data_IF_872635737278
#
_entry.id   IF_872635737278
#
_cell.length_a   1.000
_cell.length_b   1.000
_cell.length_c   1.000
_cell.angle_alpha   90.00
_cell.angle_beta   90.00
_cell.angle_gamma   90.00
#
_symmetry.space_group_name_H-M   'P 1'
#
loop_
_entity.id
_entity.type
_entity.pdbx_description
1 polymer ?
#
# COMPACT_ATOMS: atom_id res chain seq x y z
N UNK A 1 12.72 3.86 -18.20
CA UNK A 1 11.62 3.61 -17.00
C UNK A 1 12.33 4.59 -15.52
N UNK A 2 11.73 4.66 -14.61
CA UNK A 2 12.06 5.30 -13.31
C UNK A 2 12.47 4.48 -12.44
N UNK A 3 13.58 4.59 -11.77
CA UNK A 3 13.56 3.82 -10.44
C UNK A 3 12.78 4.06 -9.49
N UNK A 4 12.21 3.21 -8.66
CA UNK A 4 11.42 3.63 -7.37
C UNK A 4 11.75 3.18 -6.20
N UNK A 5 11.13 4.10 -5.38
CA UNK A 5 11.91 4.61 -4.00
C UNK A 5 11.97 3.20 -3.11
N UNK A 6 10.58 3.14 -3.50
CA UNK A 6 10.32 1.80 -2.25
C UNK A 6 9.52 0.84 -3.55
N UNK A 7 10.30 -0.29 -3.13
CA UNK A 7 9.83 -1.88 -4.27
C UNK A 7 8.42 -1.98 -3.82
N UNK A 8 7.83 -1.59 -2.58
CA UNK A 8 6.36 -1.96 -2.14
C UNK A 8 6.03 -1.19 -1.26
N UNK A 9 4.81 -0.80 -1.32
CA UNK A 9 3.79 -0.06 -0.53
C UNK A 9 3.02 -0.60 0.30
N UNK A 10 2.86 -0.60 1.80
CA UNK A 10 2.33 -1.19 2.42
C UNK A 10 1.20 -0.65 3.32
N UNK A 11 0.40 -0.16 2.73
CA UNK A 11 -0.83 0.29 3.06
C UNK A 11 -1.57 0.05 4.59
N UNK A 12 -1.49 -1.43 4.98
CA UNK A 12 -1.86 -1.87 6.29
C UNK A 12 -1.14 -2.17 7.53
N UNK A 13 -0.09 -1.11 7.12
CA UNK A 13 1.20 -1.75 7.82
C UNK A 13 1.40 0.21 8.51
N UNK A 14 1.38 1.16 7.46
CA UNK A 14 1.67 2.41 7.83
C UNK A 14 1.41 3.59 6.63
N UNK A 15 0.87 4.95 7.03
CA UNK A 15 0.85 5.66 6.06
C UNK A 15 1.79 6.00 4.92
N UNK A 16 1.02 5.99 3.65
CA UNK A 16 2.11 5.88 2.70
C UNK A 16 1.82 7.13 1.69
N UNK A 17 2.80 8.13 1.50
CA UNK A 17 2.43 9.69 0.88
C UNK A 17 2.12 9.34 -0.50
N UNK A 18 1.23 10.06 -1.02
CA UNK A 18 0.49 10.03 -2.34
C UNK A 18 1.37 10.28 -3.61
N UNK A 19 2.64 10.56 -3.63
CA UNK A 19 3.86 10.87 -4.25
C UNK A 19 4.50 9.79 -4.40
N UNK A 20 4.44 8.80 -3.30
CA UNK A 20 4.87 7.34 -3.26
C UNK A 20 4.12 6.50 -4.49
N UNK A 21 2.77 6.53 -4.20
CA UNK A 21 1.65 6.08 -4.50
C UNK A 21 1.74 6.55 -6.66
N UNK A 22 2.36 7.90 -6.93
CA UNK A 22 2.19 8.34 -8.37
C UNK A 22 3.31 7.92 -8.74
N UNK A 23 4.24 7.61 -7.92
CA UNK A 23 5.95 7.42 -8.70
C UNK A 23 5.90 5.86 -9.20
N UNK A 24 4.98 5.07 -8.35
CA UNK A 24 4.16 3.31 -9.27
C UNK A 24 3.84 3.61 -10.10
N UNK A 25 2.99 4.20 -10.45
CA UNK A 25 1.87 4.97 -11.31
C UNK A 25 2.49 5.59 -12.60
N UNK A 26 3.64 6.73 -12.34
CA UNK A 26 4.29 6.95 -13.25
C UNK A 26 5.44 6.08 -13.69
N UNK A 27 5.82 4.56 -12.77
CA UNK A 27 6.77 3.83 -13.25
C UNK A 27 5.80 2.63 -14.78
N UNK A 28 4.56 2.58 -14.31
CA UNK A 28 3.74 1.78 -15.04
C UNK A 28 3.52 2.57 -16.49
N UNK A 29 3.04 3.76 -16.14
CA UNK A 29 2.74 4.97 -17.50
C UNK A 29 4.04 5.06 -18.32
N UNK A 30 5.16 5.22 -17.90
CA UNK A 30 6.23 5.64 -18.47
C UNK A 30 6.55 4.50 -19.48
N UNK A 31 6.41 3.27 -18.36
CA UNK A 31 6.88 2.12 -19.24
C UNK A 31 6.43 1.53 -19.98
N UNK A 32 5.06 1.85 -20.19
CA UNK A 32 3.96 0.99 -21.17
C UNK A 32 4.08 1.97 -21.99
N UNK A 33 4.09 3.35 -22.38
CA UNK A 33 4.58 4.63 -23.27
C UNK A 33 5.75 3.89 -23.91
N UNK A 34 7.07 3.95 -23.11
CA UNK A 34 8.65 3.29 -23.47
C UNK A 34 8.37 1.99 -24.82
N UNK A 35 7.46 1.19 -24.13
CA UNK A 35 6.97 -0.44 -24.60
C UNK A 35 6.24 -0.35 -25.90
N UNK A 36 5.67 0.35 -25.57
CA UNK A 36 4.68 0.97 -26.99
C UNK A 36 5.19 1.57 -28.15
N UNK A 37 6.15 2.80 -27.57
CA UNK A 37 7.39 3.24 -28.69
C UNK A 37 8.29 2.30 -29.19
N UNK A 38 8.71 1.74 -28.60
CA UNK A 38 9.72 0.59 -29.44
C UNK A 38 9.03 -0.61 -30.15
N UNK A 39 7.45 -1.25 -29.73
CA UNK A 39 6.99 -1.81 -30.57
C UNK A 39 6.71 -1.15 -32.29
N UNK A 40 6.42 0.47 -31.98
CA UNK A 40 6.14 1.30 -33.10
C UNK A 40 7.79 1.17 -34.12
N UNK A 41 8.82 1.40 -33.62
CA UNK A 41 10.00 1.20 -34.20
C UNK A 41 10.78 -0.36 -34.57
N UNK A 42 9.51 -0.93 -34.47
CA UNK A 42 9.99 -2.74 -34.81
C UNK A 42 11.02 -3.21 -33.53
N UNK A 43 11.03 -2.54 -32.35
CA UNK A 43 12.19 -3.27 -31.59
C UNK A 43 10.97 -3.78 -30.89
N UNK A 44 10.64 -5.13 -30.84
CA UNK A 44 10.06 -6.05 -30.54
C UNK A 44 11.05 -7.01 -29.17
N UNK A 45 11.91 -6.91 -28.75
CA UNK A 45 13.14 -7.25 -27.87
C UNK A 45 13.38 -6.01 -26.95
N UNK A 46 13.37 -4.73 -26.93
CA UNK A 46 13.40 -4.02 -25.75
C UNK A 46 12.39 -3.96 -25.42
N UNK A 47 10.75 -4.34 -26.35
CA UNK A 47 9.39 -3.81 -25.78
C UNK A 47 9.28 -5.10 -24.84
N UNK A 48 9.44 -6.17 -24.99
CA UNK A 48 9.52 -7.18 -24.54
C UNK A 48 10.50 -7.53 -23.18
N UNK A 49 11.12 -6.63 -22.73
CA UNK A 49 12.12 -6.64 -22.23
C UNK A 49 11.17 -5.50 -20.94
N UNK A 50 10.92 -4.32 -21.12
CA UNK A 50 10.31 -3.59 -20.32
C UNK A 50 8.60 -4.41 -20.07
N UNK A 51 7.85 -4.92 -20.60
CA UNK A 51 6.77 -5.75 -20.33
C UNK A 51 7.36 -6.63 -19.20
N UNK A 52 9.01 -7.48 -19.00
CA UNK A 52 8.80 -8.01 -18.05
C UNK A 52 9.14 -7.37 -16.67
N UNK A 53 9.59 -6.32 -17.15
CA UNK A 53 10.20 -5.46 -16.03
C UNK A 53 8.78 -4.96 -15.26
N UNK A 54 7.80 -4.37 -15.98
CA UNK A 54 6.55 -4.18 -15.35
C UNK A 54 5.47 -5.29 -14.99
N UNK A 55 5.79 -6.50 -15.70
CA UNK A 55 4.97 -7.41 -14.56
C UNK A 55 5.69 -7.87 -13.49
N UNK A 56 6.93 -7.70 -13.36
CA UNK A 56 7.76 -8.71 -12.62
C UNK A 56 7.52 -7.45 -11.12
N UNK A 57 7.18 -6.23 -11.14
CA UNK A 57 6.79 -5.16 -10.04
C UNK A 57 5.02 -5.42 -9.90
N UNK A 58 4.43 -5.88 -11.03
CA UNK A 58 2.69 -5.83 -10.90
C UNK A 58 2.79 -7.28 -9.77
N UNK A 59 3.30 -8.19 -10.31
CA UNK A 59 3.26 -9.81 -9.49
C UNK A 59 4.15 -9.35 -7.60
N UNK A 60 4.69 -8.63 -7.73
CA UNK A 60 5.72 -8.15 -6.35
C UNK A 60 4.23 -7.69 -5.23
N UNK A 61 4.18 -6.39 -5.89
CA UNK A 61 2.95 -5.93 -5.37
C UNK A 61 1.31 -6.70 -5.23
N UNK A 62 0.93 -6.94 -6.23
CA UNK A 62 -0.20 -8.45 -5.90
C UNK A 62 0.07 -9.46 -5.04
N UNK A 63 1.54 -9.96 -4.79
CA UNK A 63 1.56 -11.12 -4.00
C UNK A 63 1.59 -10.24 -2.19
N UNK A 64 1.87 -9.29 -2.30
CA UNK A 64 1.43 -8.16 -1.03
C UNK A 64 0.23 -8.18 -1.25
N UNK A 65 -0.77 -7.43 -1.92
CA UNK A 65 -1.97 -6.98 -1.74
C UNK A 65 -3.17 -7.79 -1.58
N UNK A 66 -2.69 -9.49 -2.70
CA UNK A 66 -3.97 -10.40 -2.33
C UNK A 66 -3.48 -11.64 -0.99
N UNK A 67 -3.01 -10.51 -0.19
CA UNK A 67 -3.01 -11.43 1.32
C UNK A 67 -3.95 -11.11 1.73
N UNK A 68 -4.61 -12.02 2.83
CA UNK A 68 -5.81 -12.01 3.55
C UNK A 68 -5.85 -10.76 4.79
N UNK A 69 -4.84 -10.14 5.10
CA UNK A 69 -4.55 -9.04 5.70
C UNK A 69 -4.58 -7.88 5.17
N UNK A 70 -3.94 -7.89 3.96
CA UNK A 70 -4.35 -6.33 3.56
C UNK A 70 -5.73 -6.59 2.58
N UNK A 71 -6.33 -8.12 2.38
CA UNK A 71 -7.83 -7.39 2.02
C UNK A 71 -8.79 -7.15 3.28
N UNK A 72 -8.48 -7.32 4.25
CA UNK A 72 -9.18 -6.71 5.32
C UNK A 72 -9.12 -5.26 5.68
N UNK A 73 -7.89 -4.76 6.00
CA UNK A 73 -7.40 -3.44 5.75
C UNK A 73 -8.44 -2.38 4.50
N UNK A 74 -8.07 -2.91 3.31
CA UNK A 74 -8.42 -2.89 1.99
C UNK A 74 -10.20 -1.87 1.99
N UNK A 75 -10.48 -2.51 2.90
CA UNK A 75 -12.52 -2.07 2.93
C UNK A 75 -12.48 -0.76 3.51
N UNK A 76 -11.36 -0.63 4.13
CA UNK A 76 -11.40 0.91 4.93
C UNK A 76 -10.09 1.81 4.74
N UNK A 77 -9.56 1.19 3.30
CA UNK A 77 -8.21 2.07 2.75
C UNK A 77 -8.91 3.22 1.79
N UNK A 78 -8.02 4.22 1.85
CA UNK A 78 -8.53 5.62 0.89
C UNK A 78 -7.44 5.48 0.18
N UNK A 79 -6.41 4.75 -0.10
CA UNK A 79 -5.59 4.38 -1.89
C UNK A 79 -6.25 2.83 -2.26
N UNK A 80 -7.69 2.27 -2.03
CA UNK A 80 -7.97 1.19 -2.85
C UNK A 80 -8.26 1.33 -3.63
N UNK A 81 -8.38 1.98 -4.86
CA UNK A 81 -8.19 2.21 -6.19
C UNK A 81 -6.94 1.95 -6.76
N UNK A 82 -6.00 2.10 -6.35
CA UNK A 82 -4.58 1.87 -6.52
C UNK A 82 -4.49 0.40 -6.55
N UNK A 83 -4.76 -0.11 -4.84
CA UNK A 83 -4.49 -1.70 -4.63
C UNK A 83 -5.59 -2.69 -5.75
N UNK A 84 -7.03 -1.95 -6.17
CA UNK A 84 -7.77 -2.71 -7.07
C UNK A 84 -7.12 -2.95 -8.27
N UNK A 85 -6.24 -1.40 -8.64
CA UNK A 85 -6.06 -1.85 -9.96
C UNK A 85 -4.44 -2.43 -10.15
N UNK A 86 -4.28 -3.18 -9.09
CA UNK A 86 -2.74 -3.73 -9.40
C UNK A 86 -3.64 -5.25 -9.15
N UNK A 87 -4.79 -5.80 -8.63
CA UNK A 87 -5.27 -7.10 -8.53
C UNK A 87 -5.80 -7.21 -10.11
N UNK A 88 -6.14 -5.79 -10.83
CA UNK A 88 -7.07 -6.43 -11.53
C UNK A 88 -5.47 -6.46 -12.61
N UNK A 89 -4.78 -5.50 -13.14
CA UNK A 89 -3.87 -5.84 -13.67
C UNK A 89 -3.11 -7.39 -14.25
N UNK A 90 -2.64 -7.71 -12.46
CA UNK A 90 -2.20 -8.95 -12.73
C UNK A 90 -3.15 -9.98 -12.89
N UNK A 91 -4.12 -9.97 -12.64
CA UNK A 91 -4.86 -11.14 -12.84
C UNK A 91 -5.24 -11.22 -14.84
N UNK A 92 -5.06 -9.89 -15.36
CA UNK A 92 -4.88 -10.08 -16.85
C UNK A 92 -3.63 -10.80 -17.10
N UNK A 93 -2.68 -10.17 -16.77
CA UNK A 93 -1.60 -10.67 -16.93
C UNK A 93 -0.76 -12.54 -16.77
N UNK A 94 -1.89 -13.17 -17.14
CA UNK A 94 -1.64 -14.85 -16.80
C UNK A 94 -0.43 -15.59 -17.76
N UNK A 95 0.41 -15.61 -17.00
CA UNK A 95 1.54 -16.43 -17.63
C UNK A 95 2.51 -15.45 -18.19
N UNK A 96 3.46 -15.90 -18.81
CA UNK A 96 4.77 -15.19 -18.74
C UNK A 96 4.72 -14.25 -20.36
N UNK A 97 5.07 -12.72 -20.48
CA UNK A 97 5.36 -12.03 -21.23
C UNK A 97 6.13 -13.12 -22.46
N UNK A 98 5.05 -12.72 -23.71
CA UNK A 98 6.18 -12.81 -25.01
C UNK A 98 5.72 -11.90 -26.08
N UNK A 99 6.39 -12.40 -26.99
CA UNK A 99 5.79 -11.54 -28.93
C UNK A 99 4.82 -11.50 -28.92
N UNK A 100 3.33 -12.43 -28.74
CA UNK A 100 2.25 -12.82 -29.01
C UNK A 100 1.14 -11.74 -28.57
N UNK A 101 1.54 -12.04 -26.90
CA UNK A 101 0.53 -11.09 -26.12
C UNK A 101 1.29 -9.93 -25.56
N UNK A 102 2.26 -9.77 -25.85
CA UNK A 102 2.85 -8.51 -25.46
C UNK A 102 2.31 -6.77 -25.36
N UNK A 103 1.53 -6.77 -26.94
CA UNK A 103 0.59 -5.67 -27.08
C UNK A 103 -0.56 -5.36 -26.34
N UNK A 104 -1.29 -7.19 -25.79
CA UNK A 104 -2.25 -7.20 -24.66
C UNK A 104 -1.71 -6.93 -23.65
N UNK A 105 -1.09 -7.05 -22.94
CA UNK A 105 -0.68 -7.42 -21.88
C UNK A 105 0.06 -5.57 -21.62
N UNK A 106 0.30 -4.96 -22.24
CA UNK A 106 0.68 -3.76 -22.19
C UNK A 106 -0.31 -3.07 -22.14
N UNK A 107 -1.62 -3.35 -22.60
CA UNK A 107 -2.58 -2.85 -22.84
C UNK A 107 -3.46 -2.79 -21.40
N UNK A 108 -3.91 -4.04 -20.85
CA UNK A 108 -4.46 -4.22 -19.51
C UNK A 108 -3.66 -3.30 -18.33
N UNK A 109 -2.27 -3.67 -18.68
CA UNK A 109 -1.41 -2.90 -17.24
C UNK A 109 -1.88 -0.93 -17.85
N UNK A 110 -1.95 -0.60 -19.22
CA UNK A 110 -2.65 0.47 -18.76
C UNK A 110 -4.05 1.12 -18.39
N UNK A 111 -4.98 0.09 -19.25
CA UNK A 111 -5.86 0.12 -18.92
C UNK A 111 -6.78 0.37 -17.01
N UNK A 112 -5.44 0.08 -15.97
CA UNK A 112 -6.20 -0.53 -15.12
C UNK A 112 -5.04 0.96 -14.20
N UNK A 113 -4.01 1.04 -14.39
CA UNK A 113 -2.86 1.28 -13.66
C UNK A 113 -2.68 3.31 -13.68
N UNK A 114 -2.94 3.65 -15.02
CA UNK A 114 -2.64 4.61 -14.92
C UNK A 114 -3.75 5.77 -15.30
N UNK A 115 -4.86 5.66 -14.70
CA UNK A 115 -6.44 6.33 -14.79
C UNK A 115 -6.19 7.04 -13.45
N UNK A 116 -5.41 6.79 -11.81
CA UNK A 116 -5.77 7.79 -10.70
C UNK A 116 -4.28 8.68 -10.57
N UNK A 117 -4.87 9.42 -9.98
CA UNK A 117 -3.63 10.32 -9.26
C UNK A 117 -4.10 10.52 -7.63
N UNK A 118 -2.99 10.34 -6.85
CA UNK A 118 -2.95 10.76 -5.57
C UNK A 118 -2.68 12.11 -5.40
N UNK A 119 -2.68 12.90 -3.78
CA UNK A 119 -2.25 14.08 -3.47
C UNK A 119 -1.11 13.77 -3.16
N UNK A 120 0.15 14.46 -3.36
CA UNK A 120 1.55 14.03 -3.49
C UNK A 120 1.62 14.24 -1.84
N UNK A 121 1.27 15.52 -1.06
CA UNK A 121 1.39 15.83 -0.03
C UNK A 121 0.24 15.07 1.54
N UNK A 122 -0.78 14.20 0.87
CA UNK A 122 -1.49 13.49 1.86
C UNK A 122 -1.15 12.16 1.47
N UNK A 123 -1.23 11.84 3.05
CA UNK A 123 -0.60 10.27 3.60
C UNK A 123 -2.54 9.34 3.26
N UNK A 124 -1.89 8.37 2.85
CA UNK A 124 -2.72 7.32 2.28
C UNK A 124 -2.71 5.90 3.35
N UNK A 125 -3.67 5.29 2.97
CA UNK A 125 -3.84 4.01 3.97
C UNK A 125 -3.76 3.86 5.48
N UNK A 126 -2.65 3.10 6.57
CA UNK A 126 -2.78 3.19 7.85
C UNK A 126 -2.24 4.21 8.79
N UNK A 127 -2.66 5.10 8.50
CA UNK A 127 -1.80 7.07 8.73
C UNK A 127 -2.37 6.78 10.17
N UNK A 128 -3.35 5.93 11.25
CA UNK A 128 -3.27 6.02 12.44
C UNK A 128 -1.86 5.25 13.00
N UNK A 129 -1.47 4.17 12.60
CA UNK A 129 -0.16 3.77 12.65
C UNK A 129 0.80 4.51 12.41
N UNK A 130 0.92 5.23 11.41
CA UNK A 130 1.77 6.33 11.30
C UNK A 130 2.22 7.43 12.33
N UNK A 131 1.07 7.88 12.61
CA UNK A 131 0.88 8.83 13.40
C UNK A 131 1.15 8.30 14.80
N UNK A 132 1.16 6.54 15.43
CA UNK A 132 1.65 6.32 16.74
C UNK A 132 3.17 6.22 16.27
N UNK A 133 3.46 5.39 15.32
CA UNK A 133 5.00 5.57 15.18
C UNK A 133 5.27 6.56 15.41
N UNK A 134 5.14 7.86 14.49
CA UNK A 134 5.73 8.68 14.90
C UNK A 134 6.07 10.00 16.61
N UNK A 135 4.54 9.10 16.65
CA UNK A 135 4.80 10.14 18.56
C UNK A 135 5.33 9.22 19.79
N UNK A 136 5.30 7.61 19.43
CA UNK A 136 6.18 7.21 19.87
C UNK A 136 7.82 7.09 19.74
N UNK A 137 8.32 7.66 18.45
CA UNK A 137 9.87 7.92 18.39
C UNK A 137 10.19 9.33 18.55
N UNK A 138 9.04 10.21 19.65
CA UNK A 138 9.48 11.59 20.09
C UNK A 138 9.61 11.27 21.43
N UNK A 139 8.94 10.04 22.00
CA UNK A 139 8.64 9.99 23.33
C UNK A 139 10.12 9.96 24.11
N UNK A 140 10.06 10.44 25.31
CA UNK A 140 11.25 10.03 26.38
C UNK A 140 10.95 8.65 26.74
N UNK A 141 12.06 7.77 27.31
CA UNK A 141 12.06 6.59 28.44
C UNK A 141 10.77 6.91 29.09
N UNK A 142 10.95 7.95 30.30
CA UNK A 142 10.02 8.08 30.99
C UNK A 142 8.19 8.16 30.61
N UNK A 143 8.28 8.87 29.27
CA UNK A 143 6.81 8.54 28.82
C UNK A 143 6.03 7.61 28.19
N UNK A 144 7.15 6.86 27.68
CA UNK A 144 6.51 5.84 27.57
C UNK A 144 6.08 4.69 28.38
N UNK A 145 6.48 4.78 29.79
CA UNK A 145 6.13 4.12 30.90
C UNK A 145 4.73 4.76 31.49
N UNK A 146 4.35 5.37 30.81
CA UNK A 146 3.16 5.89 31.16
C UNK A 146 1.42 5.50 30.65
N UNK A 147 0.60 5.82 31.39
CA UNK A 147 -0.30 4.87 30.38
C UNK A 147 -0.72 5.23 29.16
N UNK A 148 -0.59 7.07 28.69
CA UNK A 148 -0.54 6.84 27.44
C UNK A 148 0.40 6.48 26.32
N UNK A 149 1.77 6.43 26.85
CA UNK A 149 2.77 5.78 26.51
C UNK A 149 2.62 3.93 25.92
N UNK A 150 1.61 3.24 27.54
CA UNK A 150 1.61 1.79 27.06
C UNK A 150 0.33 1.82 26.61
N UNK A 151 -0.55 2.60 26.13
CA UNK A 151 -1.89 2.86 25.14
C UNK A 151 -1.01 2.95 23.54
N UNK A 152 -0.46 3.64 23.45
CA UNK A 152 0.35 3.79 22.26
C UNK A 152 0.90 2.68 21.84
N UNK A 153 1.93 2.13 22.45
CA UNK A 153 2.47 0.77 22.15
C UNK A 153 2.30 -0.61 22.21
N UNK A 154 0.31 -0.42 23.39
CA UNK A 154 -0.78 -1.82 22.79
C UNK A 154 -1.03 -1.36 21.44
N UNK A 155 -1.63 -0.29 20.98
CA UNK A 155 -2.40 -0.06 19.78
C UNK A 155 -0.88 -0.29 18.60
N UNK A 156 0.01 0.25 18.96
CA UNK A 156 1.64 -0.57 17.85
C UNK A 156 1.50 -1.48 17.55
N UNK A 157 1.16 -2.75 18.86
CA UNK A 157 0.80 -4.01 18.40
C UNK A 157 -0.28 -4.49 17.74
N UNK A 158 -1.23 -3.95 18.03
CA UNK A 158 -2.44 -4.00 17.10
C UNK A 158 -2.09 -3.93 15.51
N UNK A 159 -1.44 -2.85 15.29
CA UNK A 159 -1.21 -2.64 14.21
C UNK A 159 -0.18 -3.45 13.11
N UNK A 160 0.82 -3.75 14.10
CA UNK A 160 1.58 -4.51 13.74
C UNK A 160 1.00 -6.39 13.28
N UNK A 161 0.26 -6.70 14.29
CA UNK A 161 -0.01 -7.68 14.22
C UNK A 161 -1.41 -8.38 14.60
N UNK A 162 -2.30 -7.39 13.81
CA UNK A 162 -3.70 -7.48 14.37
C UNK A 162 -4.69 -8.64 14.57
N UNK A 163 -5.58 -9.19 15.32
CA UNK A 163 -6.08 -9.75 15.95
C UNK A 163 -6.55 -9.60 17.40
N UNK A 164 -7.39 -10.62 17.32
CA UNK A 164 -8.68 -10.85 18.66
C UNK A 164 -8.06 -10.59 19.75
N UNK A 165 -7.05 -10.78 20.82
CA UNK A 165 -5.81 -10.35 21.70
C UNK A 165 -5.85 -9.14 22.08
N UNK A 166 -4.77 -8.70 20.84
CA UNK A 166 -4.67 -7.31 20.94
C UNK A 166 -5.60 -6.48 20.36
N UNK A 167 -6.70 -6.91 19.83
CA UNK A 167 -8.31 -5.46 19.40
C UNK A 167 -8.47 -5.14 20.92
N UNK A 168 -8.79 -6.32 22.11
CA UNK A 168 -9.45 -6.60 23.13
C UNK A 168 -8.30 -5.38 24.03
N UNK A 169 -6.72 -6.03 23.81
CA UNK A 169 -6.03 -4.89 24.59
C UNK A 169 -6.24 -3.66 24.53
N UNK A 170 -6.13 -2.92 23.26
CA UNK A 170 -6.44 -1.64 23.19
C UNK A 170 -7.43 -1.02 22.92
N UNK A 171 -8.55 -1.70 23.32
CA UNK A 171 -9.90 -1.71 23.80
C UNK A 171 -10.31 -0.77 25.53
N UNK A 172 -8.70 -2.55 25.90
CA UNK A 172 -8.71 -2.09 27.54
C UNK A 172 -7.66 -0.63 27.90
N UNK A 173 -7.17 -0.48 27.32
CA UNK A 173 -6.30 0.18 27.28
C UNK A 173 -6.66 2.05 26.96
N UNK A 174 -7.89 2.35 25.95
CA UNK A 174 -7.97 3.15 26.31
C UNK A 174 -9.37 3.52 26.57
N UNK A 175 -9.92 3.15 27.90
CA UNK A 175 -10.91 3.13 28.72
C UNK A 175 -10.56 4.09 29.77
N UNK A 176 -9.47 4.25 30.25
CA UNK A 176 -8.76 5.08 31.09
C UNK A 176 -8.44 6.32 30.94
N UNK A 177 -8.34 6.41 29.34
CA UNK A 177 -7.83 7.62 28.50
C UNK A 177 -8.65 8.87 27.82
N UNK A 178 -9.08 9.92 28.28
CA UNK A 178 -9.49 10.60 27.15
C UNK A 178 -9.96 10.68 26.02
N UNK A 179 -10.79 10.63 25.19
CA UNK A 179 -11.35 10.36 23.90
C UNK A 179 -10.64 10.87 23.04
N UNK A 180 -10.46 12.74 23.45
CA UNK A 180 -9.83 13.68 22.37
C UNK A 180 -8.34 13.08 22.74
N UNK A 181 -7.57 12.77 23.46
CA UNK A 181 -6.20 12.34 23.68
C UNK A 181 -5.92 10.98 22.61
N UNK A 182 -6.79 10.27 22.37
CA UNK A 182 -6.52 9.00 21.75
C UNK A 182 -7.12 8.98 20.70
N UNK A 183 -7.83 9.63 19.83
CA UNK A 183 -8.70 9.79 18.06
C UNK A 183 -7.75 9.53 17.55
N UNK A 184 -6.50 10.25 17.42
CA UNK A 184 -5.76 10.67 16.23
C UNK A 184 -5.12 9.40 16.16
N UNK A 185 -4.68 8.26 16.95
CA UNK A 185 -4.33 6.80 16.72
C UNK A 185 -5.18 6.15 17.14
N UNK A 186 -6.53 5.55 17.06
CA UNK A 186 -7.37 4.63 17.16
C UNK A 186 -8.40 4.63 16.05
N UNK A 187 -8.35 3.32 14.82
CA UNK A 187 -8.61 3.58 13.85
C UNK A 187 -9.70 2.11 14.44
N UNK A 188 -11.46 2.99 14.92
CA UNK A 188 -12.07 2.05 15.73
C UNK A 188 -12.70 0.73 14.68
N UNK A 189 -12.80 1.25 13.49
CA UNK A 189 -13.56 0.46 12.52
C UNK A 189 -12.65 -0.78 12.34
N UNK A 190 -11.29 -0.52 12.12
CA UNK A 190 -10.26 -1.69 12.35
C UNK A 190 -10.29 -2.13 13.44
N UNK A 191 -10.35 -1.98 14.20
CA UNK A 191 -10.06 -2.57 15.74
C UNK A 191 -11.48 -3.67 15.59
N UNK A 192 -12.62 -2.98 15.32
CA UNK A 192 -13.90 -3.90 15.74
C UNK A 192 -13.90 -4.95 14.97
N UNK A 193 -12.96 -5.05 13.70
CA UNK A 193 -13.31 -6.33 12.95
C UNK A 193 -12.70 -7.28 13.44
N UNK A 194 -12.02 -7.47 14.23
CA UNK A 194 -11.11 -8.40 15.60
C UNK A 194 -11.69 -8.92 16.59
N UNK A 195 -12.75 -8.06 16.82
CA UNK A 195 -13.64 -8.91 18.33
C UNK A 195 -14.62 -9.60 17.97
#
# INVERSE_FOLDING_TARGET
MITLQYDLLKFDITGVLGFEINQHIEFYTIGVEEGYLAIKNNDNSTALTILRSLKSQLDLEYKYFDSKRCWEFNFVNDAYSYVDGICRASRKLAGAPNYQNMRSMLYDIRDYMTRTRFDDDRYYGNIFALAVDKYLDEMTASERHSSFGMFLQGIRTFYYRPGKGTAKQCLTLSKCLPHKDIEPFIFIEYIERYL
#
